data_IF_078990619620
#
_entry.id   IF_078990619620
#
_cell.length_a   1.000
_cell.length_b   1.000
_cell.length_c   1.000
_cell.angle_alpha   90.00
_cell.angle_beta   90.00
_cell.angle_gamma   90.00
#
_symmetry.space_group_name_H-M   'P 1'
#
loop_
_entity.id
_entity.type
_entity.pdbx_description
1 polymer ?
#
# COMPACT_ATOMS: atom_id res chain seq x y z
N UNK A 1 -5.64 19.34 32.79
CA UNK A 1 -5.80 17.82 32.77
C UNK A 1 -6.66 18.18 31.39
N UNK A 2 -6.41 17.33 30.02
CA UNK A 2 -7.16 17.51 29.22
C UNK A 2 -7.29 15.63 29.08
N UNK A 3 -8.36 14.91 29.20
CA UNK A 3 -8.76 13.53 29.32
C UNK A 3 -8.59 12.65 28.06
N UNK A 4 -7.49 11.68 28.29
CA UNK A 4 -7.47 10.73 26.94
C UNK A 4 -8.39 10.10 27.01
N UNK A 5 -9.07 9.96 25.99
CA UNK A 5 -10.27 9.19 25.22
C UNK A 5 -9.85 7.78 25.18
N UNK A 6 -9.77 6.30 26.13
CA UNK A 6 -9.66 5.47 26.11
C UNK A 6 -10.02 4.57 24.68
N UNK A 7 -9.40 4.63 23.26
CA UNK A 7 -9.49 3.90 22.59
C UNK A 7 -9.40 2.75 22.85
N UNK A 8 -10.72 1.76 22.96
CA UNK A 8 -10.61 0.36 23.17
C UNK A 8 -10.15 -0.53 21.47
N UNK A 9 -9.21 -0.67 21.02
CA UNK A 9 -8.75 -1.53 19.95
C UNK A 9 -8.83 -2.74 20.28
N UNK A 10 -9.88 -3.68 20.06
CA UNK A 10 -10.02 -5.11 20.35
C UNK A 10 -9.15 -5.80 19.50
N UNK A 11 -7.87 -6.46 20.29
CA UNK A 11 -7.26 -7.28 19.60
C UNK A 11 -6.12 -6.87 18.49
N UNK A 12 -5.93 -5.97 18.23
CA UNK A 12 -4.89 -5.57 17.29
C UNK A 12 -3.58 -5.25 18.34
N UNK A 13 -2.44 -6.14 18.62
CA UNK A 13 -1.14 -5.97 19.62
C UNK A 13 -0.37 -4.72 18.61
N UNK A 14 -0.59 -4.13 17.69
CA UNK A 14 0.27 -3.37 16.43
C UNK A 14 -0.43 -2.89 15.50
N UNK A 15 -0.12 -1.99 15.21
CA UNK A 15 -0.84 -0.86 13.89
C UNK A 15 0.54 -0.58 13.03
N UNK A 16 0.39 -0.81 12.01
CA UNK A 16 0.83 -0.24 10.79
C UNK A 16 0.39 1.36 9.92
N UNK A 17 1.44 2.19 9.69
CA UNK A 17 0.69 3.63 9.44
C UNK A 17 1.03 3.75 8.32
N UNK A 18 0.50 4.11 6.98
CA UNK A 18 0.91 3.84 5.47
C UNK A 18 1.51 5.33 5.54
N UNK A 19 1.82 6.21 5.80
CA UNK A 19 2.57 7.47 5.59
C UNK A 19 3.54 7.94 6.58
N UNK A 20 4.25 9.03 6.19
CA UNK A 20 5.12 9.39 6.53
C UNK A 20 4.87 10.79 7.77
N UNK A 21 5.77 10.97 8.25
CA UNK A 21 5.39 12.25 9.08
C UNK A 21 4.65 12.22 10.67
N UNK A 22 4.32 11.13 11.16
CA UNK A 22 3.77 11.16 12.86
C UNK A 22 5.26 10.44 13.25
N UNK A 23 6.17 10.55 12.77
CA UNK A 23 7.53 9.77 14.05
C UNK A 23 7.68 10.10 15.01
N UNK A 24 8.17 11.32 14.82
CA UNK A 24 8.43 13.01 16.00
C UNK A 24 7.38 12.86 16.84
N UNK A 25 6.19 12.94 16.65
CA UNK A 25 5.51 12.90 17.08
C UNK A 25 4.94 11.18 18.44
N UNK A 26 5.09 10.22 17.09
CA UNK A 26 5.02 8.89 18.27
C UNK A 26 6.37 8.74 18.95
N UNK A 27 7.26 9.34 18.73
CA UNK A 27 8.70 9.63 19.43
C UNK A 27 8.02 9.96 20.93
N UNK A 28 8.01 11.03 20.81
CA UNK A 28 7.21 12.19 21.89
C UNK A 28 6.36 11.33 22.58
N UNK A 29 4.71 10.90 21.98
CA UNK A 29 4.44 9.82 22.93
C UNK A 29 4.97 8.90 23.84
N UNK A 30 5.83 8.27 23.13
CA UNK A 30 6.93 6.88 23.86
C UNK A 30 7.11 7.46 24.77
N UNK A 31 8.19 8.67 24.62
CA UNK A 31 9.10 9.23 25.91
C UNK A 31 8.24 9.53 27.14
N UNK A 32 6.93 10.23 26.67
CA UNK A 32 5.94 10.53 27.49
C UNK A 32 5.07 9.26 28.52
N UNK A 33 5.74 8.00 27.98
CA UNK A 33 4.80 6.86 28.02
C UNK A 33 3.50 6.70 27.99
N UNK A 34 3.09 7.76 27.33
CA UNK A 34 1.21 7.40 26.48
C UNK A 34 1.57 6.95 24.96
N UNK A 35 2.01 6.36 24.37
CA UNK A 35 2.54 5.20 23.35
C UNK A 35 2.12 4.00 23.91
N UNK A 36 0.72 3.60 24.10
CA UNK A 36 0.32 2.22 24.29
C UNK A 36 0.08 0.73 23.42
N UNK A 37 0.52 1.04 22.53
CA UNK A 37 0.53 0.28 21.33
C UNK A 37 1.94 0.06 20.57
N UNK A 38 2.57 -0.82 20.12
CA UNK A 38 3.49 -1.08 18.86
C UNK A 38 3.30 -0.51 17.74
N UNK A 39 3.68 0.77 16.95
CA UNK A 39 3.76 1.04 16.19
C UNK A 39 4.99 1.05 15.47
N UNK A 40 4.81 0.56 13.76
CA UNK A 40 5.48 0.52 13.20
C UNK A 40 5.74 1.48 12.04
N UNK A 41 6.36 1.98 11.44
CA UNK A 41 6.34 3.10 9.88
C UNK A 41 7.12 2.88 9.10
N UNK A 42 6.79 2.97 8.21
CA UNK A 42 7.69 2.95 6.67
C UNK A 42 8.89 4.42 6.49
N UNK A 43 9.83 3.89 6.06
CA UNK A 43 10.30 4.80 4.48
C UNK A 43 9.76 4.79 3.29
N UNK A 44 9.30 5.97 3.02
CA UNK A 44 8.67 6.31 2.04
C UNK A 44 9.58 6.05 0.66
N UNK A 45 9.24 5.57 -0.73
CA UNK A 45 9.81 5.35 -1.83
C UNK A 45 8.83 6.03 -2.79
N UNK A 46 9.52 7.19 -3.48
CA UNK A 46 8.46 7.55 -4.73
C UNK A 46 9.31 7.53 -5.62
N UNK A 47 8.84 7.61 -6.85
CA UNK A 47 9.26 7.18 -8.37
C UNK A 47 10.43 8.71 -8.63
N UNK A 48 11.21 8.27 -9.58
CA UNK A 48 12.26 9.22 -9.45
C UNK A 48 13.20 9.35 -8.12
N UNK A 49 13.15 8.72 -7.15
CA UNK A 49 14.07 8.90 -5.66
C UNK A 49 15.24 8.30 -5.91
N UNK A 50 16.37 8.86 -5.77
CA UNK A 50 17.86 8.62 -5.80
C UNK A 50 17.98 6.95 -4.70
N UNK A 51 18.57 6.32 -5.36
CA UNK A 51 19.01 5.11 -4.19
C UNK A 51 20.09 5.41 -3.05
N UNK A 52 20.21 6.96 -3.46
CA UNK A 52 21.25 7.30 -1.95
C UNK A 52 20.33 7.46 -0.97
N UNK A 53 19.21 8.07 -1.24
CA UNK A 53 18.26 8.27 -0.45
C UNK A 53 17.59 7.25 0.59
N UNK A 54 17.77 5.59 0.61
CA UNK A 54 18.27 4.84 1.29
C UNK A 54 19.14 4.92 2.98
N UNK A 55 19.98 5.88 2.65
CA UNK A 55 20.55 5.93 3.53
C UNK A 55 19.80 7.02 4.65
N UNK A 56 18.57 7.40 4.14
CA UNK A 56 17.43 8.17 5.41
C UNK A 56 16.87 6.95 5.87
N UNK A 57 16.34 6.47 5.41
CA UNK A 57 15.62 5.29 5.87
C UNK A 57 16.74 4.45 6.79
N UNK A 58 17.63 4.35 6.58
CA UNK A 58 18.65 3.83 7.37
C UNK A 58 18.91 4.33 9.10
N UNK A 59 19.07 5.33 8.97
CA UNK A 59 19.02 7.09 9.73
C UNK A 59 18.00 6.48 10.76
N UNK A 60 16.87 6.66 10.01
CA UNK A 60 15.62 6.61 10.57
C UNK A 60 15.14 4.83 11.51
N UNK A 61 15.95 3.85 10.59
CA UNK A 61 15.72 2.75 11.57
C UNK A 61 16.33 2.60 12.47
N UNK A 62 17.44 3.40 13.06
CA UNK A 62 18.59 3.43 14.04
C UNK A 62 17.87 4.21 15.11
N UNK A 63 17.11 5.69 14.65
CA UNK A 63 16.80 6.47 15.57
C UNK A 63 15.71 6.03 16.26
N UNK A 64 14.71 5.57 15.24
CA UNK A 64 13.08 4.93 15.86
C UNK A 64 13.10 3.08 15.83
N UNK A 65 13.95 2.77 16.89
CA UNK A 65 14.05 1.15 17.13
C UNK A 65 13.91 0.85 18.50
N UNK A 66 12.85 0.96 19.58
CA UNK A 66 12.51 0.99 20.28
C UNK A 66 11.51 -0.36 20.43
N UNK A 67 10.95 -1.03 21.19
CA UNK A 67 10.05 -1.67 21.71
C UNK A 67 8.73 -1.46 21.23
N UNK A 68 8.14 -0.25 21.04
CA UNK A 68 7.07 0.17 20.79
C UNK A 68 7.19 0.81 19.50
N UNK A 69 8.18 1.73 19.13
CA UNK A 69 8.38 2.70 17.87
C UNK A 69 9.70 1.90 16.74
N UNK A 70 9.06 1.52 15.68
CA UNK A 70 10.21 0.95 14.56
C UNK A 70 10.25 1.36 13.29
N UNK A 71 11.12 1.97 12.74
CA UNK A 71 10.69 2.40 11.15
C UNK A 71 11.90 0.87 10.21
N UNK A 72 11.73 0.18 10.61
CA UNK A 72 12.14 -0.86 9.63
C UNK A 72 11.87 -1.23 8.42
N UNK A 73 10.43 -0.75 8.10
CA UNK A 73 10.23 -1.14 6.33
C UNK A 73 10.71 -0.30 5.51
N UNK A 74 10.49 -0.31 4.24
CA UNK A 74 9.94 0.66 3.05
C UNK A 74 8.45 -0.21 2.25
N UNK A 75 7.96 1.06 2.36
CA UNK A 75 6.51 1.59 1.68
C UNK A 75 6.91 1.66 -0.05
N UNK A 76 6.27 1.32 -0.99
CA UNK A 76 6.18 1.57 -2.63
C UNK A 76 4.62 1.42 -2.20
N UNK A 77 4.46 2.27 -3.53
CA UNK A 77 3.01 2.74 -4.62
C UNK A 77 3.34 1.84 -5.50
N UNK A 78 2.67 1.34 -6.53
CA UNK A 78 2.81 0.66 -7.39
C UNK A 78 2.17 0.99 -8.48
N UNK A 79 0.96 1.57 -8.10
CA UNK A 79 -0.61 2.00 -9.01
C UNK A 79 -1.40 2.33 -8.17
N UNK A 80 -2.41 3.00 -8.65
CA UNK A 80 -3.85 3.09 -8.53
C UNK A 80 -4.38 2.39 -7.60
N UNK A 81 -5.86 2.84 -8.11
CA UNK A 81 -7.38 1.99 -7.49
C UNK A 81 -8.20 1.46 -8.73
N UNK A 82 -8.84 0.39 -8.70
CA UNK A 82 -9.52 0.15 -9.88
C UNK A 82 -10.70 1.06 -10.38
N UNK A 83 -11.50 1.98 -9.29
CA UNK A 83 -12.50 2.67 -9.21
C UNK A 83 -12.20 4.32 -10.24
N UNK A 84 -11.05 4.35 -9.82
CA UNK A 84 -10.34 5.53 -11.00
C UNK A 84 -9.60 5.06 -12.28
N UNK A 85 -9.58 4.06 -12.57
CA UNK A 85 -9.06 3.54 -13.65
C UNK A 85 -7.03 3.21 -13.64
N UNK A 86 -6.73 3.54 -12.26
CA UNK A 86 -5.51 3.56 -12.08
C UNK A 86 -5.23 2.79 -11.84
N UNK A 87 -5.09 1.50 -11.50
CA UNK A 87 -4.51 0.62 -11.04
C UNK A 87 -3.88 -0.06 -12.10
N UNK A 88 -3.24 -0.71 -11.91
CA UNK A 88 -2.03 -1.39 -13.73
C UNK A 88 -2.24 -2.85 -13.78
N UNK A 89 -3.52 -3.29 -14.61
CA UNK A 89 -4.47 -3.86 -15.58
C UNK A 89 -3.37 -5.02 -16.74
N UNK A 90 -3.20 -6.32 -16.44
CA UNK A 90 -2.23 -7.19 -18.06
C UNK A 90 -3.75 -6.82 -18.66
N UNK A 91 -5.10 -6.87 -18.98
CA UNK A 91 -6.11 -6.36 -19.85
C UNK A 91 -6.67 -5.00 -19.90
N UNK A 92 -6.82 -4.98 -21.03
CA UNK A 92 -8.18 -3.78 -20.90
C UNK A 92 -9.50 -3.75 -20.06
N UNK A 93 -9.55 -2.15 -19.20
CA UNK A 93 -10.53 -2.05 -18.39
C UNK A 93 -11.77 -2.22 -19.74
N UNK A 94 -13.17 -2.88 -18.74
CA UNK A 94 -14.37 -2.94 -19.54
C UNK A 94 -14.83 -1.27 -20.09
N UNK A 95 -15.34 -1.69 -21.18
CA UNK A 95 -16.11 -0.30 -21.54
C UNK A 95 -14.87 0.46 -22.29
N UNK A 96 -13.49 -0.03 -21.89
CA UNK A 96 -12.65 1.28 -22.04
C UNK A 96 -11.29 0.94 -23.07
N UNK A 97 -11.17 0.44 -24.46
CA UNK A 97 -10.18 -0.40 -25.40
C UNK A 97 -9.31 0.56 -24.81
N UNK A 98 -7.93 -0.28 -24.95
CA UNK A 98 -6.54 0.58 -24.49
C UNK A 98 -6.41 1.00 -23.78
N UNK A 99 -7.34 1.17 -22.24
CA UNK A 99 -7.37 1.41 -20.92
C UNK A 99 -6.61 0.39 -20.09
N UNK A 100 -5.61 0.48 -19.55
CA UNK A 100 -4.78 -0.48 -18.66
C UNK A 100 -4.75 -0.14 -17.22
N UNK A 101 -4.32 1.16 -17.31
CA UNK A 101 -3.91 1.70 -15.98
C UNK A 101 -2.16 1.79 -16.28
N UNK A 102 -1.56 2.14 -15.24
CA UNK A 102 0.40 2.21 -15.32
C UNK A 102 0.58 2.15 -14.04
N UNK A 103 1.92 1.12 -14.17
CA UNK A 103 2.86 1.25 -13.16
C UNK A 103 3.36 2.73 -12.75
N UNK A 104 3.58 2.74 -11.43
CA UNK A 104 4.54 4.10 -10.96
C UNK A 104 6.07 4.10 -11.41
N UNK A 105 6.10 2.57 -11.67
CA UNK A 105 7.40 2.67 -11.72
C UNK A 105 8.18 1.23 -12.89
N UNK A 106 8.86 1.75 -13.55
CA UNK A 106 9.49 0.95 -14.59
C UNK A 106 9.71 -0.34 -13.87
N UNK A 107 10.17 -1.02 -14.47
CA UNK A 107 10.66 -2.70 -14.61
C UNK A 107 12.45 -2.66 -13.84
N UNK A 108 12.76 -2.04 -14.73
CA UNK A 108 14.28 -1.91 -14.20
C UNK A 108 14.75 -0.71 -13.24
N UNK A 109 13.90 0.03 -12.97
CA UNK A 109 13.64 0.81 -11.75
C UNK A 109 13.09 0.44 -10.01
N UNK A 110 12.23 -0.66 -10.53
CA UNK A 110 11.52 -1.25 -9.54
C UNK A 110 12.28 -2.56 -9.12
N UNK A 111 13.00 -3.05 -9.78
CA UNK A 111 14.03 -4.07 -9.31
C UNK A 111 15.55 -3.97 -8.85
N UNK A 112 15.88 -2.50 -9.36
CA UNK A 112 16.76 -1.63 -8.49
C UNK A 112 16.37 -1.62 -7.37
N UNK A 113 15.32 -0.65 -7.10
CA UNK A 113 14.74 -0.56 -5.83
C UNK A 113 14.42 -1.46 -4.89
N UNK A 114 14.14 -2.92 -5.30
CA UNK A 114 14.10 -4.05 -4.42
C UNK A 114 15.33 -4.36 -3.97
N UNK A 115 16.26 -4.34 -4.98
CA UNK A 115 17.51 -5.25 -4.84
C UNK A 115 18.79 -4.48 -3.49
N UNK A 116 18.75 -3.11 -3.68
CA UNK A 116 19.20 -2.18 -2.78
C UNK A 116 18.29 -2.19 -1.59
N UNK A 117 16.71 -1.82 -1.18
CA UNK A 117 16.27 -2.15 -0.16
C UNK A 117 16.83 -3.61 0.39
N UNK A 118 16.84 -5.09 -0.49
CA UNK A 118 16.91 -6.28 0.09
C UNK A 118 18.60 -6.10 0.30
N UNK A 119 19.79 -5.30 -0.06
CA UNK A 119 21.02 -5.08 0.30
C UNK A 119 20.88 -4.74 1.94
N UNK A 120 19.91 -3.58 1.81
CA UNK A 120 20.09 -3.01 2.80
C UNK A 120 19.25 -3.42 4.59
N UNK A 121 18.84 -4.83 4.11
CA UNK A 121 17.74 -4.92 5.16
C UNK A 121 16.55 -4.80 5.20
N UNK A 122 16.34 -3.87 4.26
CA UNK A 122 14.72 -3.62 4.43
C UNK A 122 13.41 -4.18 4.13
N UNK A 123 12.50 -4.60 4.74
CA UNK A 123 11.46 -5.62 4.47
C UNK A 123 10.45 -4.04 3.24
N UNK A 124 9.71 -4.93 2.78
CA UNK A 124 9.24 -3.73 1.52
C UNK A 124 7.75 -4.69 1.54
N UNK A 125 7.05 -3.32 1.68
CA UNK A 125 5.34 -3.16 1.10
C UNK A 125 4.86 -2.35 0.45
N UNK A 126 4.33 -3.03 -0.74
CA UNK A 126 4.02 -2.46 -1.97
C UNK A 126 2.74 -2.49 -1.78
N UNK A 127 1.70 -1.35 -2.00
CA UNK A 127 0.66 -1.04 -2.74
C UNK A 127 0.38 -1.96 -4.09
N UNK A 128 -0.18 -2.50 -4.20
CA UNK A 128 -0.60 -3.18 -5.83
C UNK A 128 -1.73 -3.84 -6.02
N UNK A 129 -2.74 -3.27 -6.56
CA UNK A 129 -4.08 -3.18 -6.46
C UNK A 129 -4.29 -4.24 -7.81
N UNK A 130 -3.72 -3.72 -9.01
CA UNK A 130 -4.37 -4.31 -10.36
C UNK A 130 -3.27 -5.35 -10.34
N UNK A 131 -3.82 -6.51 -11.66
CA UNK A 131 -2.64 -7.90 -11.39
C UNK A 131 -1.55 -7.44 -12.44
N UNK A 132 -1.64 -6.81 -13.05
CA UNK A 132 0.07 -5.94 -14.16
C UNK A 132 0.92 -5.55 -12.49
N UNK A 133 0.42 -4.92 -11.98
CA UNK A 133 1.53 -4.44 -10.62
C UNK A 133 1.18 -5.22 -9.42
N UNK A 134 0.47 -6.43 -9.13
CA UNK A 134 1.22 -7.44 -8.25
C UNK A 134 2.30 -8.51 -9.04
N UNK A 135 1.81 -8.38 -10.38
CA UNK A 135 2.67 -9.32 -11.22
C UNK A 135 4.24 -8.75 -11.06
N UNK A 136 4.64 -6.93 -11.44
CA UNK A 136 5.49 -6.13 -11.44
C UNK A 136 6.39 -6.18 -10.05
N UNK A 137 5.32 -6.32 -8.74
CA UNK A 137 5.55 -6.34 -7.51
C UNK A 137 6.82 -7.91 -6.97
N UNK A 138 6.12 -8.65 -7.24
CA UNK A 138 6.67 -10.29 -7.40
C UNK A 138 7.94 -10.26 -8.37
N UNK A 139 7.78 -10.07 -9.33
CA UNK A 139 9.45 -9.94 -10.00
C UNK A 139 9.96 -8.61 -9.30
N UNK A 140 10.18 -7.68 -9.29
CA UNK A 140 10.85 -6.99 -8.37
C UNK A 140 11.88 -7.44 -7.22
N UNK A 141 10.82 -8.28 -6.30
CA UNK A 141 11.07 -9.22 -5.15
C UNK A 141 11.83 -10.50 -5.69
N UNK A 142 11.67 -11.20 -7.01
CA UNK A 142 12.17 -12.60 -7.46
C UNK A 142 13.67 -11.88 -7.66
N UNK A 143 13.80 -10.84 -8.20
CA UNK A 143 14.77 -10.12 -8.47
C UNK A 143 15.72 -9.78 -7.68
N UNK A 144 15.72 -9.42 -6.28
CA UNK A 144 16.03 -8.98 -4.96
C UNK A 144 16.89 -10.38 -4.54
N UNK A 145 15.44 -11.23 -4.36
CA UNK A 145 16.21 -12.64 -3.92
C UNK A 145 17.01 -13.11 -4.51
N UNK A 146 17.26 -13.03 -6.02
CA UNK A 146 18.62 -13.56 -6.77
C UNK A 146 19.73 -12.81 -6.97
N UNK A 147 19.60 -11.65 -6.58
CA UNK A 147 20.88 -10.72 -6.78
C UNK A 147 21.36 -10.74 -5.12
N UNK A 148 20.82 -10.82 -3.99
CA UNK A 148 21.22 -10.99 -2.94
C UNK A 148 21.11 -12.27 -1.71
N UNK A 149 20.45 -13.00 -2.69
CA UNK A 149 20.36 -14.42 -1.73
C UNK A 149 19.22 -14.38 -0.80
N UNK A 150 18.60 -13.48 -0.12
CA UNK A 150 18.07 -12.33 1.19
C UNK A 150 16.33 -12.81 0.31
N UNK A 151 16.09 -13.95 0.88
CA UNK A 151 14.09 -13.95 0.81
C UNK A 151 13.15 -14.46 2.03
N UNK A 152 14.68 -13.76 3.11
CA UNK A 152 13.93 -13.88 4.84
C UNK A 152 13.45 -12.84 5.28
N UNK A 153 13.47 -11.55 4.14
CA UNK A 153 12.90 -10.19 4.34
C UNK A 153 11.70 -9.55 5.04
N UNK A 154 10.55 -11.20 4.87
CA UNK A 154 9.40 -10.67 4.58
C UNK A 154 8.65 -9.99 3.75
N UNK A 155 8.84 -9.52 2.88
CA UNK A 155 8.22 -9.10 1.69
C UNK A 155 6.56 -9.09 1.95
N UNK A 156 5.87 -7.82 1.25
CA UNK A 156 4.18 -7.75 1.41
C UNK A 156 4.05 -7.02 0.39
N UNK A 157 3.11 -7.55 -0.75
CA UNK A 157 2.03 -7.27 -1.49
C UNK A 157 0.74 -6.59 -0.62
N UNK A 158 0.51 -5.41 -0.28
CA UNK A 158 -0.91 -4.76 0.01
C UNK A 158 -2.00 -4.29 -1.09
N UNK A 159 -3.12 -5.25 -0.42
CA UNK A 159 -4.29 -4.89 -1.32
C UNK A 159 -4.82 -6.32 -2.16
N UNK A 160 -4.16 -6.64 -3.15
CA UNK A 160 -4.41 -7.40 -4.44
C UNK A 160 -5.57 -7.74 -4.53
N UNK A 161 -6.28 -6.00 -4.96
CA UNK A 161 -7.62 -6.47 -5.01
C UNK A 161 -8.16 -7.50 -6.66
N UNK A 162 -7.34 -7.42 -7.46
CA UNK A 162 -6.77 -8.29 -8.46
C UNK A 162 -5.71 -8.57 -8.75
N UNK A 163 -5.61 -9.88 -9.28
CA UNK A 163 -4.67 -10.94 -9.40
C UNK A 163 -5.09 -11.66 -10.56
N UNK A 164 -3.68 -12.37 -11.53
CA UNK A 164 -3.33 -13.19 -12.47
C UNK A 164 -3.51 -14.44 -11.61
N UNK A 165 -4.24 -16.02 -11.94
CA UNK A 165 -4.18 -16.76 -11.66
C UNK A 165 -2.56 -17.42 -11.53
N UNK A 166 -1.40 -17.17 -12.99
CA UNK A 166 -0.50 -17.68 -12.72
C UNK A 166 -0.02 -17.21 -11.89
N UNK A 167 0.28 -15.94 -10.91
CA UNK A 167 0.50 -15.14 -9.85
C UNK A 167 0.38 -15.97 -8.93
N UNK A 168 -0.44 -16.69 -8.75
CA UNK A 168 -1.21 -17.07 -6.69
C UNK A 168 0.18 -18.03 -6.35
N UNK A 169 0.67 -18.66 -7.37
CA UNK A 169 1.76 -19.73 -6.92
C UNK A 169 2.70 -19.29 -6.39
N UNK A 170 3.30 -17.99 -7.07
CA UNK A 170 4.45 -17.56 -6.57
C UNK A 170 4.79 -16.93 -5.56
N UNK A 171 3.77 -16.35 -4.60
CA UNK A 171 3.53 -15.82 -3.07
C UNK A 171 4.36 -16.74 -2.21
N UNK A 172 3.57 -18.33 -2.31
CA UNK A 172 4.78 -19.01 -1.74
C UNK A 172 5.86 -19.34 -2.04
N UNK A 173 6.34 -19.23 -3.28
CA UNK A 173 7.42 -19.91 -4.00
C UNK A 173 8.78 -18.76 -3.54
N UNK A 174 8.34 -17.49 -3.22
CA UNK A 174 8.88 -16.24 -3.20
C UNK A 174 9.28 -15.94 -1.56
N UNK A 175 7.98 -16.44 -0.88
CA UNK A 175 8.13 -16.38 0.88
C UNK A 175 7.35 -15.06 1.20
N UNK A 176 6.73 -14.55 -0.01
CA UNK A 176 6.10 -13.10 -0.03
C UNK A 176 4.33 -13.39 1.07
N UNK A 177 4.54 -12.49 1.71
CA UNK A 177 3.26 -12.08 2.68
C UNK A 177 2.34 -11.19 1.60
N UNK A 178 0.65 -11.97 1.01
CA UNK A 178 -0.43 -11.56 0.74
C UNK A 178 -1.11 -10.94 1.85
N UNK A 179 -0.78 -9.29 1.95
CA UNK A 179 -1.56 -8.44 3.23
C UNK A 179 -3.05 -7.94 2.36
N UNK A 180 -4.07 -8.64 2.81
CA UNK A 180 -5.65 -7.92 1.80
C UNK A 180 -6.20 -7.56 3.20
N UNK A 181 -7.07 -6.75 2.44
CA UNK A 181 -8.32 -6.07 2.62
C UNK A 181 -9.38 -6.46 2.77
N UNK A 182 -10.72 -7.77 3.43
CA UNK A 182 -11.31 -8.13 3.52
C UNK A 182 -12.89 -6.87 2.59
N UNK A 183 -12.98 -5.75 3.46
CA UNK A 183 -14.03 -5.03 3.73
C UNK A 183 -13.79 -4.29 2.55
N UNK A 184 -12.43 -4.20 1.68
CA UNK A 184 -12.79 -3.74 -0.21
C UNK A 184 -13.33 -4.29 -0.95
N UNK A 185 -13.61 -5.49 -0.42
CA UNK A 185 -14.52 -6.43 -1.59
C UNK A 185 -15.73 -5.85 -2.07
N UNK A 186 -15.56 -5.95 -3.51
CA UNK A 186 -16.63 -4.71 -3.95
C UNK A 186 -18.06 -6.09 -3.60
N UNK A 187 -19.09 -5.15 -3.22
CA UNK A 187 -20.76 -5.86 -2.69
C UNK A 187 -20.59 -6.33 -1.39
N UNK A 188 -19.18 -6.17 -0.28
CA UNK A 188 -19.15 -6.51 0.66
C UNK A 188 -19.46 -4.80 1.45
N UNK A 189 -18.55 -4.46 2.16
CA UNK A 189 -18.71 -2.83 2.32
C UNK A 189 -18.97 -1.76 1.85
N UNK A 190 -18.17 -2.18 -0.11
CA UNK A 190 -18.83 -0.64 -0.61
C UNK A 190 -19.51 -1.14 -1.60
N UNK A 191 -20.10 -0.23 -2.50
CA UNK A 191 -21.03 -1.17 -3.51
C UNK A 191 -19.86 -1.78 -4.37
N UNK A 192 -20.70 -2.50 -5.51
CA UNK A 192 -20.13 -3.64 -6.56
C UNK A 192 -19.26 -2.67 -7.65
N UNK A 193 -20.39 -1.18 -8.10
CA UNK A 193 -20.27 -0.56 -8.76
C UNK A 193 -18.81 0.25 -8.57
N UNK A 194 -18.25 1.42 -9.25
CA UNK A 194 -17.94 0.71 -10.73
C UNK A 194 -17.18 -0.31 -11.08
N UNK A 195 -16.40 -1.10 -10.03
CA UNK A 195 -15.40 -1.96 -10.18
C UNK A 195 -15.94 -3.38 -11.09
N UNK A 196 -17.35 -4.10 -10.68
CA UNK A 196 -18.17 -4.68 -11.98
C UNK A 196 -18.34 -3.83 -13.17
N UNK A 197 -18.60 -3.11 -13.80
CA UNK A 197 -18.38 -2.48 -14.66
C UNK A 197 -16.65 -2.40 -15.65
N UNK A 198 -16.25 -1.92 -14.86
CA UNK A 198 -14.68 -1.54 -15.30
C UNK A 198 -14.13 -3.09 -15.18
N UNK A 199 -14.32 -4.14 -14.54
CA UNK A 199 -13.41 -5.32 -14.52
C UNK A 199 -14.54 -6.85 -15.35
N UNK A 200 -15.30 -6.43 -15.28
CA UNK A 200 -16.88 -7.51 -16.09
C UNK A 200 -16.54 -8.59 -15.32
N UNK A 201 -17.75 -9.76 -15.33
CA UNK A 201 -17.93 -10.78 -14.45
C UNK A 201 -16.76 -11.29 -13.45
N UNK A 202 -16.19 -12.11 -15.06
CA UNK A 202 -15.47 -13.11 -15.01
C UNK A 202 -13.94 -12.79 -14.21
N UNK A 203 -13.27 -11.37 -14.39
CA UNK A 203 -12.20 -10.67 -13.57
C UNK A 203 -12.93 -10.31 -11.70
N UNK A 204 -14.36 -10.18 -11.85
CA UNK A 204 -15.39 -10.10 -10.51
C UNK A 204 -14.68 -11.24 -9.86
N UNK A 205 -14.46 -12.39 -9.76
CA UNK A 205 -14.50 -13.78 -9.56
C UNK A 205 -12.97 -14.08 -9.17
N UNK A 206 -12.32 -13.64 -9.36
CA UNK A 206 -10.60 -13.22 -9.49
C UNK A 206 -10.11 -12.32 -8.24
N UNK A 207 -11.43 -11.00 -7.74
CA UNK A 207 -11.32 -10.16 -6.95
C UNK A 207 -11.04 -10.73 -5.38
N UNK A 208 -9.96 -10.26 -5.05
CA UNK A 208 -10.17 -10.27 -3.38
C UNK A 208 -9.72 -11.87 -3.32
N UNK A 209 -9.55 -12.91 -3.73
CA UNK A 209 -9.84 -13.98 -3.48
C UNK A 209 -8.96 -14.60 -2.92
N UNK A 210 -8.67 -14.91 -1.64
CA UNK A 210 -8.13 -15.50 -0.12
C UNK A 210 -8.33 -16.93 -0.60
N UNK A 211 -7.23 -17.60 -1.05
CA UNK A 211 -6.02 -18.99 -0.70
C UNK A 211 -7.09 -19.96 -2.06
N UNK A 212 -6.43 -20.30 -3.18
CA UNK A 212 -6.61 -22.25 -3.55
C UNK A 212 -6.14 -22.62 -2.85
N UNK A 213 -6.34 -24.00 -2.37
CA UNK A 213 -6.63 -24.86 -1.69
C UNK A 213 -5.31 -25.30 -1.31
N UNK A 214 -3.92 -25.31 -2.04
CA UNK A 214 -2.98 -25.71 -2.04
C UNK A 214 -1.98 -24.65 -1.38
N UNK A 215 -2.25 -23.60 -1.01
CA UNK A 215 -1.84 -22.66 -0.52
C UNK A 215 -0.80 -22.46 1.16
N UNK A 216 0.26 -22.24 1.39
CA UNK A 216 0.69 -22.19 3.02
C UNK A 216 -0.05 -21.29 3.48
N UNK A 217 -0.87 -21.62 4.62
CA UNK A 217 -0.90 -20.22 5.73
C UNK A 217 -0.09 -19.20 6.47
N UNK A 218 0.81 -19.33 6.09
CA UNK A 218 1.70 -18.10 6.50
C UNK A 218 1.98 -16.94 5.17
N UNK A 219 1.38 -17.21 4.06
CA UNK A 219 1.60 -16.25 3.16
C UNK A 219 0.41 -15.18 2.87
N UNK A 220 -0.79 -15.29 4.25
CA UNK A 220 -1.84 -14.50 4.08
C UNK A 220 -2.15 -13.91 6.08
N UNK A 221 -1.52 -12.51 5.64
CA UNK A 221 -1.69 -11.42 6.71
C UNK A 221 -3.63 -10.73 6.72
N UNK A 222 -4.25 -10.56 7.66
CA UNK A 222 -5.17 -9.77 7.57
C UNK A 222 -5.00 -8.89 8.88
N UNK A 223 -5.63 -7.61 7.93
CA UNK A 223 -5.47 -6.21 9.07
C UNK A 223 -6.72 -5.83 8.86
N UNK A 224 -7.53 -5.88 10.27
CA UNK A 224 -8.53 -5.68 10.78
C UNK A 224 -8.60 -3.82 10.35
N UNK A 225 -9.39 -2.81 9.89
CA UNK A 225 -9.31 -1.63 9.84
C UNK A 225 -10.66 -1.78 10.97
N UNK A 226 -10.07 -0.84 11.99
CA UNK A 226 -10.69 -0.17 13.17
C UNK A 226 -11.79 0.66 12.29
N UNK A 227 -13.15 0.42 13.02
CA UNK A 227 -14.26 0.86 12.71
C UNK A 227 -13.64 2.35 13.43
N UNK A 228 -14.08 3.82 12.49
CA UNK A 228 -13.89 5.38 12.92
C UNK A 228 -15.42 5.05 13.46
N UNK A 229 -15.73 5.05 14.45
CA UNK A 229 -17.08 5.50 15.12
C UNK A 229 -16.92 7.21 14.80
N UNK A 230 -17.34 7.94 14.31
CA UNK A 230 -17.67 9.52 14.84
C UNK A 230 -17.99 9.97 15.84
N UNK A 231 -17.12 10.00 16.73
CA UNK A 231 -17.28 11.04 17.83
C UNK A 231 -16.54 12.24 17.81
N UNK A 232 -17.81 13.17 17.14
CA UNK A 232 -17.18 14.81 16.83
C UNK A 232 -17.13 15.82 18.01
N UNK A 233 -15.29 15.61 17.63
CA UNK A 233 -14.85 17.73 18.35
C UNK A 233 -13.59 17.28 18.21
N UNK A 234 -12.55 16.29 17.19
CA UNK A 234 -10.98 16.58 17.34
C UNK A 234 -10.05 16.79 15.73
N UNK A 235 -10.60 16.65 14.55
CA UNK A 235 -10.34 17.33 13.49
C UNK A 235 -11.45 18.56 13.01
N UNK A 236 -10.42 19.28 13.64
CA UNK A 236 -10.24 20.61 12.70
C UNK A 236 -8.52 21.02 12.70
N UNK A 237 -7.98 20.48 11.55
CA UNK A 237 -6.83 21.02 10.98
C UNK A 237 -7.14 21.53 9.71
N UNK A 238 -6.88 22.56 9.19
CA UNK A 238 -7.66 23.29 7.43
C UNK A 238 -6.81 21.88 6.50
N UNK A 239 -8.15 21.86 5.37
CA UNK A 239 -7.86 21.46 4.32
C UNK A 239 -7.13 23.28 3.68
N UNK A 240 -6.27 23.41 3.42
CA UNK A 240 -5.54 24.30 2.85
C UNK A 240 -4.51 24.39 2.25
N UNK A 241 -4.61 23.30 1.27
CA UNK A 241 -3.00 24.24 0.23
C UNK A 241 -3.25 22.76 -0.89
N UNK A 242 -4.39 22.95 -1.79
CA UNK A 242 -4.13 22.65 -3.03
C UNK A 242 -5.75 23.08 -4.14
N UNK A 243 -5.62 24.78 -4.29
CA UNK A 243 -6.30 25.19 -5.13
C UNK A 243 -5.68 26.53 -5.32
N UNK A 244 -4.51 26.74 -6.34
CA UNK A 244 -4.54 28.39 -6.95
C UNK A 244 -3.48 28.03 -8.76
N UNK A 245 -4.39 27.63 -9.69
CA UNK A 245 -4.19 27.90 -10.86
C UNK A 245 -4.69 27.90 -11.75
N UNK A 246 -5.33 29.38 -12.90
CA UNK A 246 -6.61 29.66 -12.99
C UNK A 246 -6.72 28.87 -14.73
N UNK A 247 -7.90 28.63 -14.92
CA UNK A 247 -7.71 27.60 -16.79
C UNK A 247 -7.99 29.07 -17.12
N UNK A 248 -7.89 29.26 -18.19
CA UNK A 248 -8.53 30.27 -18.87
C UNK A 248 -10.16 30.09 -19.57
N UNK A 249 -11.34 30.88 -19.44
CA UNK A 249 -12.18 31.04 -20.15
C UNK A 249 -12.12 30.74 -21.57
N UNK A 250 -13.10 29.64 -22.08
CA UNK A 250 -13.64 30.00 -23.41
C UNK A 250 -14.44 30.87 -23.85
N UNK A 251 -14.62 31.27 -25.23
CA UNK A 251 -15.10 32.76 -25.56
C UNK A 251 -16.87 32.30 -25.84
N UNK A 252 -17.70 32.54 -25.41
CA UNK A 252 -19.02 32.84 -25.82
C UNK A 252 -19.35 33.27 -26.80
N UNK A 253 -19.85 32.96 -27.93
CA UNK A 253 -20.54 33.40 -29.14
C UNK A 253 -21.56 34.05 -29.49
N UNK A 254 -21.85 35.29 -29.59
CA UNK A 254 -22.86 35.86 -30.42
C UNK A 254 -24.20 35.97 -29.90
N UNK A 255 -25.31 36.65 -29.72
CA UNK A 255 -26.16 37.72 -30.76
C UNK A 255 -27.36 37.10 -30.91
N UNK A 256 -28.69 38.03 -31.03
CA UNK A 256 -28.38 39.37 -31.78
C UNK A 256 -28.49 40.87 -31.36
#
# INVERSE_FOLDING_TARGET
MVGVANCRFINCRFVQVGFTGADDMLAEMEAEGDLTLRARYPFRVLPGMDPGEFALGEAWRERYNSPFLKQDFVKIFMDGVIETTTAAMLDDYGGHRGVTGECLFGASEFDAICIEAARRGFSIAVHAIGDAAVRRTLDGYQAAARATGRSDLRHRVEHIESIHPDDFGRFAELGVIASFQPTHAPGGTYPKEPTRSLLGEERMKLICRGRPSATPARAFAFHPIGRFRRSSRLFRLPQRFCASLPCPARPTSGRP
#
